data_IF_519132810774
#
_entry.id   IF_519132810774
#
_cell.length_a   1.000
_cell.length_b   1.000
_cell.length_c   1.000
_cell.angle_alpha   90.00
_cell.angle_beta   90.00
_cell.angle_gamma   90.00
#
_symmetry.space_group_name_H-M   'P 1'
#
loop_
_entity.id
_entity.type
_entity.pdbx_description
1 polymer ?
#
# COMPACT_ATOMS: atom_id res chain seq x y z
N UNK A 1 9.59 0.44 -3.82
CA UNK A 1 9.58 -0.95 -4.40
C UNK A 1 8.07 -0.51 -5.43
N UNK A 2 8.50 -1.47 -6.80
CA UNK A 2 7.21 -1.24 -7.74
C UNK A 2 7.02 -2.82 -7.84
N UNK A 3 5.88 -3.17 -8.04
CA UNK A 3 5.02 -4.61 -7.75
C UNK A 3 4.74 -4.57 -9.42
N UNK A 4 5.61 -5.43 -10.28
CA UNK A 4 4.37 -5.88 -11.37
C UNK A 4 3.08 -6.42 -11.18
N UNK A 5 2.31 -5.82 -11.96
CA UNK A 5 0.98 -6.78 -11.70
C UNK A 5 0.76 -7.69 -12.85
N UNK A 6 0.06 -8.79 -12.29
CA UNK A 6 -0.30 -9.80 -13.56
C UNK A 6 -0.79 -9.63 -14.70
N UNK A 7 0.18 -9.98 -15.56
CA UNK A 7 -0.79 -9.56 -17.47
C UNK A 7 -1.81 -10.42 -17.58
N UNK A 8 -2.59 -9.75 -18.15
CA UNK A 8 -4.10 -9.97 -18.73
C UNK A 8 -5.04 -9.76 -17.40
N UNK A 9 -4.75 -9.35 -16.26
CA UNK A 9 -5.76 -8.90 -15.17
C UNK A 9 -5.90 -8.09 -15.07
N UNK A 10 -7.15 -7.33 -14.62
CA UNK A 10 -7.65 -6.05 -14.20
C UNK A 10 -7.73 -5.55 -13.50
N UNK A 11 -7.23 -6.35 -12.18
CA UNK A 11 -6.76 -6.23 -10.46
C UNK A 11 -5.39 -6.70 -10.16
N UNK A 12 -4.38 -5.94 -9.60
CA UNK A 12 -3.77 -5.89 -9.25
C UNK A 12 -3.76 -7.29 -7.53
N UNK A 13 -3.32 -8.14 -7.35
CA UNK A 13 -3.16 -8.68 -6.17
C UNK A 13 -1.85 -8.68 -5.20
N UNK A 14 -1.45 -8.22 -4.32
CA UNK A 14 -0.41 -8.40 -3.27
C UNK A 14 -0.54 -9.16 -2.03
N UNK A 15 0.27 -9.81 -1.76
CA UNK A 15 -0.05 -10.28 -0.28
C UNK A 15 1.77 -9.89 0.30
N UNK A 16 1.62 -9.90 1.56
CA UNK A 16 2.28 -9.55 2.77
C UNK A 16 2.84 -10.30 3.79
N UNK A 17 3.48 -10.64 4.14
CA UNK A 17 3.75 -11.44 5.35
C UNK A 17 4.93 -11.05 6.48
N UNK A 18 4.40 -10.95 8.25
CA UNK A 18 5.00 -10.46 8.98
C UNK A 18 5.59 -12.12 9.77
N UNK A 19 6.51 -12.78 9.54
CA UNK A 19 7.00 -13.66 10.24
C UNK A 19 7.37 -13.68 11.86
N UNK A 20 7.88 -12.36 12.27
CA UNK A 20 8.40 -11.71 13.42
C UNK A 20 7.09 -12.03 14.27
N UNK A 21 5.56 -11.81 14.00
CA UNK A 21 4.66 -11.59 14.44
C UNK A 21 4.55 -12.26 15.97
N UNK A 22 4.37 -13.84 15.52
CA UNK A 22 4.10 -14.64 16.78
C UNK A 22 5.52 -14.04 17.56
N UNK A 23 6.65 -14.68 17.06
CA UNK A 23 8.17 -14.78 18.21
C UNK A 23 8.23 -13.01 18.90
N UNK A 24 7.56 -12.34 18.28
CA UNK A 24 7.87 -11.28 18.75
C UNK A 24 6.50 -10.82 19.82
N UNK A 25 5.66 -11.59 20.23
CA UNK A 25 4.68 -11.19 20.96
C UNK A 25 4.11 -10.07 21.32
N UNK A 26 3.80 -9.28 19.80
CA UNK A 26 3.30 -7.74 19.69
C UNK A 26 2.40 -7.49 19.07
N UNK A 27 1.70 -6.99 19.40
CA UNK A 27 0.52 -5.67 18.70
C UNK A 27 1.50 -5.29 17.54
N UNK A 28 0.57 -5.12 16.43
CA UNK A 28 0.62 -4.30 15.02
C UNK A 28 0.24 -3.87 14.40
N UNK A 29 0.50 -2.91 13.44
CA UNK A 29 -0.21 -1.73 13.30
C UNK A 29 0.21 -2.12 11.56
N UNK A 30 -0.37 -2.60 10.60
CA UNK A 30 -0.39 -2.66 9.37
C UNK A 30 -0.92 -1.67 8.57
N UNK A 31 0.16 -0.89 7.40
CA UNK A 31 -0.78 0.39 6.65
C UNK A 31 -0.12 -0.21 5.44
N UNK A 32 -0.83 0.03 4.50
CA UNK A 32 -0.71 -0.04 2.74
C UNK A 32 -1.00 1.39 1.88
N UNK A 33 0.04 1.63 1.39
CA UNK A 33 -0.30 2.61 0.40
C UNK A 33 0.11 2.12 -1.31
N UNK A 34 -1.17 2.00 -1.94
CA UNK A 34 -0.53 1.74 -3.60
C UNK A 34 -0.91 2.83 -4.03
N UNK A 35 0.39 3.21 -4.85
CA UNK A 35 0.53 4.30 -6.07
C UNK A 35 0.36 3.95 -7.18
N UNK A 36 -0.55 4.73 -8.00
CA UNK A 36 -0.23 3.87 -9.27
C UNK A 36 1.01 4.26 -9.91
N UNK A 37 0.68 3.85 -11.50
CA UNK A 37 1.90 4.43 -12.15
C UNK A 37 0.68 5.56 -12.75
N UNK A 38 2.28 6.93 -13.53
CA UNK A 38 1.89 7.84 -13.79
C UNK A 38 0.52 8.23 -14.99
N UNK A 39 -1.00 8.81 -14.94
CA UNK A 39 -1.73 9.02 -15.73
C UNK A 39 -2.26 10.38 -15.88
N UNK A 40 -2.34 10.95 -16.50
CA UNK A 40 -3.07 12.21 -16.98
C UNK A 40 -4.34 12.37 -16.39
N UNK A 41 -4.24 13.41 -15.18
CA UNK A 41 -4.95 13.84 -14.03
C UNK A 41 -5.80 15.23 -14.35
N UNK A 42 -6.90 15.60 -14.45
CA UNK A 42 -7.63 16.85 -14.49
C UNK A 42 -7.15 17.62 -13.29
N UNK A 43 -6.50 18.81 -13.69
CA UNK A 43 -6.11 20.16 -12.54
C UNK A 43 -4.55 19.19 -11.80
N UNK A 44 -4.05 18.38 -12.01
CA UNK A 44 -2.79 17.83 -12.25
C UNK A 44 -1.69 18.64 -12.16
N UNK A 45 -1.55 19.65 -12.77
CA UNK A 45 -1.01 20.77 -13.43
C UNK A 45 -1.51 22.11 -13.59
N UNK A 46 -1.83 22.55 -12.14
CA UNK A 46 -2.90 23.49 -12.17
C UNK A 46 -1.75 24.89 -12.52
N UNK A 47 -0.65 25.12 -12.46
CA UNK A 47 0.27 25.68 -12.06
C UNK A 47 1.62 25.25 -13.51
N UNK A 48 1.56 25.86 -14.49
CA UNK A 48 2.09 25.38 -15.78
C UNK A 48 3.42 26.54 -16.14
N UNK A 49 4.15 26.25 -15.64
CA UNK A 49 5.42 27.11 -15.10
C UNK A 49 6.35 27.15 -16.23
N UNK A 50 7.13 28.05 -17.47
CA UNK A 50 7.74 28.16 -17.93
C UNK A 50 8.91 29.20 -17.28
N UNK A 51 9.90 28.60 -17.00
CA UNK A 51 10.79 29.71 -16.02
C UNK A 51 9.89 30.31 -15.57
N UNK A 52 9.94 31.96 -15.52
CA UNK A 52 9.56 33.07 -14.67
C UNK A 52 7.94 32.99 -14.98
N UNK A 53 7.40 32.63 -15.84
CA UNK A 53 5.97 33.04 -16.54
C UNK A 53 5.13 31.01 -16.02
N UNK A 54 4.15 32.16 -15.19
CA UNK A 54 3.20 30.67 -15.08
C UNK A 54 2.15 31.20 -15.55
N UNK A 55 1.61 29.96 -16.04
CA UNK A 55 -0.17 30.18 -16.53
C UNK A 55 -1.04 28.87 -15.83
N UNK A 56 -1.21 29.57 -14.80
CA UNK A 56 -2.73 28.58 -14.18
C UNK A 56 -3.72 28.12 -14.98
N UNK A 57 -4.06 27.10 -14.20
CA UNK A 57 -5.24 26.84 -15.05
C UNK A 57 -6.31 27.40 -14.35
N UNK A 58 -7.28 27.94 -14.88
CA UNK A 58 -8.67 28.67 -14.37
C UNK A 58 -10.20 28.30 -14.72
N UNK A 59 -10.95 28.20 -14.03
CA UNK A 59 -12.16 27.52 -13.73
C UNK A 59 -13.25 28.39 -14.81
N UNK A 60 -12.37 29.10 -15.69
CA UNK A 60 -13.35 30.55 -16.31
C UNK A 60 -12.96 30.65 -17.41
N UNK A 61 -13.34 32.11 -17.92
CA UNK A 61 -12.96 32.45 -19.82
C UNK A 61 -11.71 32.69 -20.18
N UNK A 62 -10.68 32.24 -19.24
CA UNK A 62 -9.18 32.58 -19.28
C UNK A 62 -8.44 31.24 -19.67
N UNK A 63 -9.10 30.00 -19.15
CA UNK A 63 -8.91 29.04 -19.94
C UNK A 63 -9.44 28.31 -21.15
N UNK A 64 -8.77 28.35 -22.46
CA UNK A 64 -9.28 27.96 -23.28
C UNK A 64 -10.55 26.60 -23.16
N UNK A 65 -11.69 27.03 -23.81
CA UNK A 65 -12.35 25.51 -23.55
C UNK A 65 -12.20 24.03 -23.68
N UNK A 66 -11.08 24.46 -24.94
CA UNK A 66 -10.37 23.10 -25.55
C UNK A 66 -9.20 22.92 -24.65
N UNK A 67 -8.88 23.19 -23.50
CA UNK A 67 -7.57 23.00 -23.00
C UNK A 67 -8.26 22.46 -21.31
N UNK A 68 -8.30 20.80 -21.61
CA UNK A 68 -8.78 20.26 -20.62
C UNK A 68 -7.86 19.93 -18.97
N UNK A 69 -6.84 21.35 -18.95
CA UNK A 69 -6.12 21.14 -17.82
C UNK A 69 -5.40 20.07 -17.35
N UNK A 70 -5.33 19.07 -17.83
CA UNK A 70 -4.56 17.70 -17.55
C UNK A 70 -2.97 17.90 -17.20
N UNK A 71 -2.93 17.05 -16.44
CA UNK A 71 -0.95 16.65 -15.80
C UNK A 71 -0.80 15.28 -15.45
N UNK A 72 0.50 15.19 -15.20
CA UNK A 72 0.90 14.07 -14.54
C UNK A 72 0.77 13.40 -13.51
N UNK A 73 0.10 12.79 -12.82
CA UNK A 73 -0.51 12.25 -11.46
C UNK A 73 0.04 10.99 -11.39
N UNK A 74 -0.07 10.63 -9.96
CA UNK A 74 -0.34 9.21 -9.59
C UNK A 74 -1.24 9.19 -8.73
N UNK A 75 -2.39 8.46 -8.68
CA UNK A 75 -3.59 8.15 -8.21
C UNK A 75 -3.36 7.49 -6.72
N UNK A 76 -3.81 7.76 -5.50
CA UNK A 76 -3.11 7.28 -4.57
C UNK A 76 -4.64 6.47 -3.36
N UNK A 77 -4.54 5.36 -3.59
CA UNK A 77 -5.65 4.74 -2.61
C UNK A 77 -5.40 4.61 -1.40
N UNK A 78 -6.02 4.94 -0.42
CA UNK A 78 -6.23 5.38 0.62
C UNK A 78 -6.84 3.75 1.68
N UNK A 79 -6.30 3.25 2.12
CA UNK A 79 -6.58 2.22 3.20
C UNK A 79 -6.66 2.72 4.96
N UNK A 80 -6.95 2.40 5.62
CA UNK A 80 -7.39 2.43 6.98
C UNK A 80 -6.38 1.70 7.49
N UNK A 81 -5.46 2.07 8.46
CA UNK A 81 -4.76 0.85 9.11
C UNK A 81 -5.38 -0.06 9.80
N UNK A 82 -4.85 -1.20 9.73
CA UNK A 82 -5.06 -2.50 10.29
C UNK A 82 -4.72 -3.11 11.64
N UNK A 83 -5.03 -2.65 12.26
CA UNK A 83 -4.79 -3.34 14.14
C UNK A 83 -5.19 -4.02 14.45
N UNK A 84 -3.88 -5.23 14.67
CA UNK A 84 -3.86 -6.15 15.11
C UNK A 84 -3.20 -6.80 16.32
N UNK A 85 -3.96 -7.01 17.40
CA UNK A 85 -3.18 -7.38 19.02
C UNK A 85 -3.12 -8.67 19.01
N UNK A 86 -1.70 -8.73 19.91
CA UNK A 86 -1.23 -10.40 20.16
C UNK A 86 -1.99 -10.45 20.92
N UNK A 87 -2.62 -11.97 20.82
CA UNK A 87 -3.12 -12.61 22.04
C UNK A 87 -2.65 -14.33 22.05
N UNK A 88 -1.81 -14.21 22.95
CA UNK A 88 -0.97 -15.51 23.91
C UNK A 88 -2.01 -16.34 23.50
N UNK A 89 -3.04 -16.66 24.13
CA UNK A 89 -4.42 -17.75 23.79
C UNK A 89 -4.60 -18.42 22.95
N UNK A 90 -4.36 -17.65 22.14
CA UNK A 90 -4.01 -18.27 20.50
C UNK A 90 -3.16 -19.35 19.95
N UNK A 91 -2.06 -19.25 20.39
CA UNK A 91 -0.70 -20.09 20.38
C UNK A 91 -1.55 -21.33 20.74
N UNK A 92 -1.48 -22.13 19.95
CA UNK A 92 -1.59 -23.73 20.49
C UNK A 92 -0.29 -23.94 20.94
N UNK A 93 -0.94 -24.64 22.31
CA UNK A 93 0.33 -24.79 22.70
C UNK A 93 0.81 -26.29 22.04
N UNK A 94 2.36 -26.03 21.81
CA UNK A 94 2.27 -27.48 20.99
C UNK A 94 3.14 -28.30 22.52
N UNK A 95 1.70 -28.96 22.47
CA UNK A 95 2.56 -30.23 23.42
C UNK A 95 3.58 -30.63 23.73
N UNK A 96 4.01 -30.11 25.04
CA UNK A 96 5.70 -30.63 24.98
C UNK A 96 5.28 -32.25 25.36
N UNK A 97 6.29 -32.83 24.40
CA UNK A 97 6.46 -34.21 24.27
C UNK A 97 6.97 -34.33 25.29
N UNK A 98 5.88 -35.02 26.62
CA UNK A 98 6.72 -35.43 27.65
C UNK A 98 7.80 -36.28 27.75
N UNK A 99 8.79 -35.75 28.35
CA UNK A 99 9.98 -36.38 28.43
C UNK A 99 10.27 -37.40 29.06
N UNK A 100 8.98 -38.05 29.67
CA UNK A 100 8.39 -39.84 30.13
C UNK A 100 8.23 -39.97 28.74
N UNK A 101 8.00 -39.74 27.86
CA UNK A 101 8.10 -40.45 26.69
C UNK A 101 8.97 -40.92 25.91
N UNK A 102 10.67 -39.81 25.71
CA UNK A 102 11.44 -40.31 24.92
C UNK A 102 11.89 -41.55 24.62
N UNK A 103 12.31 -41.93 24.09
CA UNK A 103 13.23 -43.58 24.01
C UNK A 103 14.60 -43.79 24.88
N UNK A 104 14.68 -44.74 25.76
CA UNK A 104 16.09 -44.03 26.28
C UNK A 104 17.16 -43.81 24.97
N UNK A 105 18.14 -43.31 25.22
CA UNK A 105 19.43 -43.09 24.45
C UNK A 105 20.17 -44.61 24.13
N UNK A 106 20.69 -44.65 22.46
CA UNK A 106 21.88 -45.85 23.04
C UNK A 106 22.94 -45.78 23.72
#
# INVERSE_FOLDING_TARGET
>A
LVLPCPPGRDVCELSFSDPEFQSGMRDAVYYVRAIQEVTAEVNASGLRCEGDVCRPCYGDYRTDSEDDCTGPSNERAWASPIYVRFDASLIPAVPVLDPALSPPTP
#
